data_IF_087420784323
#
_entry.id   IF_087420784323
#
_cell.length_a   1.000
_cell.length_b   1.000
_cell.length_c   1.000
_cell.angle_alpha   90.00
_cell.angle_beta   90.00
_cell.angle_gamma   90.00
#
_symmetry.space_group_name_H-M   'P 1'
#
loop_
_entity.id
_entity.type
_entity.pdbx_description
1 polymer ?
#
# COMPACT_ATOMS: atom_id res chain seq x y z
N UNK A 1 11.17 70.30 -40.90
CA UNK A 1 11.02 71.49 -39.88
C UNK A 1 10.19 70.84 -38.72
N UNK A 2 10.08 71.03 -37.50
CA UNK A 2 11.38 71.12 -36.60
C UNK A 2 10.26 71.10 -35.56
N UNK A 3 11.20 70.35 -34.29
CA UNK A 3 11.35 70.56 -32.97
C UNK A 3 9.83 70.17 -32.19
N UNK A 4 9.94 69.31 -31.11
CA UNK A 4 10.39 68.88 -29.60
C UNK A 4 9.60 70.12 -28.83
N UNK A 5 9.10 69.95 -27.51
CA UNK A 5 9.74 69.19 -27.02
C UNK A 5 8.12 69.40 -25.63
N UNK A 6 7.34 68.79 -25.26
CA UNK A 6 8.22 68.28 -23.18
C UNK A 6 6.62 67.69 -22.67
N UNK A 7 6.79 66.67 -22.16
CA UNK A 7 8.01 66.23 -21.76
C UNK A 7 7.62 64.62 -20.11
N UNK A 8 8.66 64.63 -19.58
CA UNK A 8 8.89 63.38 -18.75
C UNK A 8 8.24 62.11 -18.80
N UNK A 9 9.27 61.28 -18.85
CA UNK A 9 9.32 59.99 -18.24
C UNK A 9 9.14 60.42 -16.79
N UNK A 10 9.06 59.03 -16.09
CA UNK A 10 9.13 57.45 -16.48
C UNK A 10 8.25 56.62 -15.59
N UNK A 11 8.14 55.23 -15.64
CA UNK A 11 8.26 53.44 -14.93
C UNK A 11 6.92 53.20 -14.67
N UNK A 12 6.84 51.98 -14.94
CA UNK A 12 7.50 51.18 -15.82
C UNK A 12 6.66 49.68 -15.57
N UNK A 13 6.20 49.04 -16.61
CA UNK A 13 5.68 47.46 -16.50
C UNK A 13 6.70 46.59 -17.70
N UNK A 14 7.14 46.48 -17.36
CA UNK A 14 8.00 45.21 -17.91
C UNK A 14 6.76 43.95 -18.57
N UNK A 15 7.22 42.37 -19.01
CA UNK A 15 6.70 42.11 -20.20
C UNK A 15 6.03 40.96 -19.76
N UNK A 16 4.94 40.80 -20.34
CA UNK A 16 4.07 39.40 -20.87
C UNK A 16 5.34 37.92 -20.44
N UNK A 17 4.73 36.94 -20.21
CA UNK A 17 5.34 35.91 -20.30
C UNK A 17 4.62 34.90 -20.12
N UNK A 18 3.98 34.39 -21.30
CA UNK A 18 2.91 32.89 -21.08
C UNK A 18 3.68 31.47 -20.60
N UNK A 19 2.81 31.01 -20.38
CA UNK A 19 2.86 29.41 -20.45
C UNK A 19 2.54 28.97 -18.54
N UNK A 20 1.67 28.14 -18.40
CA UNK A 20 1.53 27.14 -16.83
C UNK A 20 -0.03 26.92 -16.89
N UNK A 21 -0.64 25.94 -17.49
CA UNK A 21 -2.29 25.29 -16.95
C UNK A 21 -2.05 24.97 -15.44
N UNK A 22 -3.20 25.13 -15.47
CA UNK A 22 -4.26 24.83 -14.25
C UNK A 22 -3.47 23.45 -13.43
N UNK A 23 -2.58 23.28 -12.69
CA UNK A 23 -2.41 22.03 -12.20
C UNK A 23 -1.36 22.42 -10.55
N UNK A 24 -2.36 22.94 -9.78
CA UNK A 24 -1.67 23.49 -8.62
C UNK A 24 -2.97 23.77 -7.33
N UNK A 25 -4.03 23.65 -7.41
CA UNK A 25 -5.90 23.60 -6.62
C UNK A 25 -5.70 22.14 -5.62
N UNK A 26 -5.34 21.11 -6.18
CA UNK A 26 -5.52 20.03 -5.39
C UNK A 26 -4.94 19.53 -4.13
N UNK A 27 -3.45 19.75 -3.95
CA UNK A 27 -2.65 19.36 -3.02
C UNK A 27 -2.69 20.70 -1.72
N UNK A 28 -4.24 21.58 -1.73
CA UNK A 28 -4.03 22.21 -0.56
C UNK A 28 -5.31 21.93 0.45
N UNK A 29 -6.19 20.58 0.16
CA UNK A 29 -7.50 20.55 1.19
C UNK A 29 -7.22 19.35 1.82
N UNK A 30 -5.87 18.31 1.82
CA UNK A 30 -5.95 17.57 2.08
C UNK A 30 -5.48 17.25 3.64
N UNK A 31 -4.73 18.27 4.41
CA UNK A 31 -4.52 18.39 5.43
C UNK A 31 -5.15 18.80 6.82
N UNK A 32 -6.71 18.58 6.54
CA UNK A 32 -7.46 18.78 7.49
C UNK A 32 -9.05 17.73 7.81
N UNK A 33 -7.97 16.54 7.28
CA UNK A 33 -9.09 15.31 7.38
C UNK A 33 -8.22 13.97 7.97
N UNK A 34 -8.48 13.76 9.41
CA UNK A 34 -7.76 12.47 10.10
C UNK A 34 -7.94 11.39 8.93
N UNK A 35 -7.20 10.17 9.25
CA UNK A 35 -7.58 8.71 8.57
C UNK A 35 -8.67 8.66 8.59
N UNK A 36 -9.54 8.12 7.39
CA UNK A 36 -10.78 8.06 7.03
C UNK A 36 -11.32 6.48 8.21
N UNK A 37 -12.11 7.24 8.96
CA UNK A 37 -12.82 5.79 9.83
C UNK A 37 -12.79 4.91 9.53
N UNK A 38 -12.50 3.93 9.00
CA UNK A 38 -12.21 2.75 8.55
C UNK A 38 -13.87 1.73 9.10
N UNK A 39 -14.49 1.65 8.16
CA UNK A 39 -15.95 0.78 7.98
C UNK A 39 -15.75 -0.43 8.49
N UNK A 40 -16.66 -0.93 9.44
CA UNK A 40 -16.30 -2.38 9.95
C UNK A 40 -16.47 -3.40 9.03
N UNK A 41 -14.67 -4.40 9.24
CA UNK A 41 -15.20 -5.65 8.05
C UNK A 41 -15.99 -6.39 8.08
N UNK A 42 -17.54 -5.95 8.21
CA UNK A 42 -18.72 -6.72 8.55
C UNK A 42 -18.70 -7.95 7.47
N UNK A 43 -19.13 -9.00 7.43
CA UNK A 43 -19.66 -10.30 6.80
C UNK A 43 -20.20 -9.65 5.25
N UNK A 44 -20.86 -8.87 5.20
CA UNK A 44 -21.21 -8.16 3.90
C UNK A 44 -19.77 -7.63 2.96
N UNK A 45 -19.33 -7.13 4.02
CA UNK A 45 -18.17 -6.16 3.30
C UNK A 45 -16.77 -7.47 2.32
N UNK A 46 -17.19 -8.33 3.34
CA UNK A 46 -16.51 -9.37 3.21
C UNK A 46 -17.04 -10.30 1.95
N UNK A 47 -18.08 -10.62 1.83
CA UNK A 47 -18.77 -11.37 1.08
C UNK A 47 -18.45 -10.38 -0.71
N UNK A 48 -18.60 -8.94 -0.35
CA UNK A 48 -18.24 -8.16 -1.49
C UNK A 48 -16.80 -8.52 -1.96
N UNK A 49 -15.98 -8.17 -1.46
CA UNK A 49 -14.72 -8.33 -1.83
C UNK A 49 -14.75 -9.77 -2.42
N UNK A 50 -15.23 -11.07 -2.19
CA UNK A 50 -14.75 -11.69 -2.75
C UNK A 50 -15.74 -12.03 -4.32
N UNK A 51 -16.80 -11.29 -4.14
CA UNK A 51 -16.94 -11.22 -6.05
C UNK A 51 -16.26 -10.50 -6.51
N UNK A 52 -15.87 -9.70 -5.64
CA UNK A 52 -14.21 -9.03 -6.66
C UNK A 52 -13.33 -9.77 -7.30
N UNK A 53 -12.88 -10.32 -6.21
CA UNK A 53 -11.49 -11.61 -6.21
C UNK A 53 -11.95 -12.48 -7.49
N UNK A 54 -13.10 -13.27 -7.70
CA UNK A 54 -13.62 -14.28 -8.42
C UNK A 54 -13.92 -13.28 -9.87
N UNK A 55 -14.06 -12.34 -9.72
CA UNK A 55 -14.53 -11.83 -10.73
C UNK A 55 -12.90 -11.24 -11.64
N UNK A 56 -11.50 -11.00 -10.96
CA UNK A 56 -10.52 -10.57 -11.15
C UNK A 56 -9.94 -12.49 -11.85
N UNK A 57 -9.73 -13.04 -11.00
CA UNK A 57 -9.92 -15.02 -11.00
C UNK A 57 -10.79 -14.91 -12.99
N UNK A 58 -11.38 -14.66 -13.15
CA UNK A 58 -12.45 -15.09 -14.52
C UNK A 58 -11.91 -14.19 -15.36
N UNK A 59 -11.15 -12.82 -15.09
CA UNK A 59 -10.32 -12.22 -16.23
C UNK A 59 -9.18 -12.61 -16.32
N UNK A 60 -8.42 -13.25 -15.58
CA UNK A 60 -6.90 -13.52 -15.58
C UNK A 60 -6.99 -14.97 -16.02
N UNK A 61 -8.42 -15.97 -16.30
CA UNK A 61 -8.40 -16.90 -17.10
C UNK A 61 -8.57 -17.03 -18.22
N UNK A 62 -8.69 -15.39 -19.06
CA UNK A 62 -8.40 -15.56 -21.04
C UNK A 62 -7.24 -16.26 -21.28
N UNK A 63 -7.59 -17.05 -21.92
CA UNK A 63 -6.60 -17.84 -22.70
C UNK A 63 -5.15 -17.09 -23.22
N UNK A 64 -6.07 -15.65 -24.02
CA UNK A 64 -4.96 -14.86 -24.74
C UNK A 64 -4.04 -14.06 -23.61
N UNK A 65 -4.31 -13.78 -22.34
CA UNK A 65 -3.79 -13.65 -21.80
C UNK A 65 -2.50 -14.40 -21.23
N UNK A 66 -2.06 -16.40 -21.84
CA UNK A 66 -1.10 -16.85 -21.46
C UNK A 66 0.13 -16.88 -20.28
N UNK A 67 -1.49 -16.57 -19.03
CA UNK A 67 -0.07 -16.51 -17.64
C UNK A 67 0.33 -17.80 -17.27
N UNK A 68 1.92 -17.90 -17.54
CA UNK A 68 2.62 -18.68 -17.17
C UNK A 68 2.09 -19.27 -15.58
N UNK A 69 2.16 -20.32 -15.38
CA UNK A 69 2.13 -21.04 -13.79
C UNK A 69 3.71 -20.84 -12.76
N UNK A 70 4.16 -19.37 -12.69
CA UNK A 70 5.38 -19.22 -12.27
C UNK A 70 4.39 -18.15 -11.02
N UNK A 71 5.15 -18.08 -9.86
CA UNK A 71 5.19 -17.22 -8.90
C UNK A 71 5.35 -16.16 -9.33
N UNK A 72 4.41 -14.55 -9.20
CA UNK A 72 3.50 -14.64 -8.33
C UNK A 72 2.37 -15.11 -9.22
N UNK A 73 1.44 -16.41 -9.67
CA UNK A 73 0.45 -16.55 -9.99
C UNK A 73 -1.06 -16.50 -9.33
N UNK A 74 -1.16 -15.46 -10.30
CA UNK A 74 -2.61 -14.73 -9.51
C UNK A 74 -3.75 -15.72 -9.34
N UNK A 75 -3.65 -17.09 -10.40
CA UNK A 75 -5.03 -17.71 -10.26
C UNK A 75 -4.50 -18.53 -9.31
N UNK A 76 -3.63 -18.37 -8.26
CA UNK A 76 -4.01 -19.73 -7.40
C UNK A 76 -3.66 -18.66 -6.30
N UNK A 77 -2.89 -17.39 -6.08
CA UNK A 77 -3.14 -16.61 -4.88
C UNK A 77 -4.38 -16.55 -4.24
N UNK A 78 -5.72 -15.56 -5.47
CA UNK A 78 -6.92 -15.61 -5.12
C UNK A 78 -7.63 -16.60 -4.68
N UNK A 79 -7.50 -17.80 -5.16
CA UNK A 79 -8.65 -18.83 -4.85
C UNK A 79 -8.12 -19.04 -2.98
N UNK A 80 -6.63 -18.70 -2.79
CA UNK A 80 -6.03 -19.12 -1.79
C UNK A 80 -6.14 -18.58 -0.50
N UNK A 81 -6.28 -17.04 -0.86
CA UNK A 81 -6.75 -15.76 -0.05
C UNK A 81 -8.23 -15.86 0.07
N UNK A 82 -9.02 -16.57 -1.04
CA UNK A 82 -10.43 -17.11 -0.23
C UNK A 82 -10.67 -17.76 0.31
N UNK A 83 -9.88 -19.10 0.51
CA UNK A 83 -9.87 -20.20 1.57
C UNK A 83 -9.64 -19.22 2.92
N UNK A 84 -8.72 -19.18 2.93
CA UNK A 84 -7.85 -18.37 4.33
C UNK A 84 -8.73 -17.53 4.75
N UNK A 85 -9.29 -16.18 3.93
CA UNK A 85 -10.59 -15.96 4.46
C UNK A 85 -11.90 -16.30 4.71
N UNK A 86 -12.23 -17.70 4.27
CA UNK A 86 -13.27 -18.51 4.72
C UNK A 86 -13.21 -19.08 5.82
N UNK A 87 -11.96 -19.80 5.89
CA UNK A 87 -11.51 -20.07 7.39
C UNK A 87 -11.02 -19.38 8.68
N UNK A 88 -11.06 -17.89 8.54
CA UNK A 88 -10.98 -17.46 9.67
C UNK A 88 -12.62 -16.80 9.78
N UNK A 89 -13.33 -16.29 8.44
CA UNK A 89 -14.60 -16.17 8.99
C UNK A 89 -15.64 -17.86 9.77
N UNK A 90 -15.40 -18.35 9.09
CA UNK A 90 -16.10 -19.54 9.86
C UNK A 90 -15.48 -20.13 11.26
N UNK A 91 -14.07 -19.58 11.46
CA UNK A 91 -13.51 -19.60 12.57
C UNK A 91 -14.45 -19.23 13.53
N UNK A 92 -14.50 -17.32 13.35
CA UNK A 92 -15.45 -16.59 14.35
C UNK A 92 -16.85 -16.41 14.69
N UNK A 93 -16.96 -17.06 13.39
CA UNK A 93 -18.55 -17.61 13.06
C UNK A 93 -18.95 -18.86 14.36
N UNK A 94 -18.67 -19.61 14.24
CA UNK A 94 -18.37 -20.77 14.76
C UNK A 94 -18.25 -20.73 16.73
N UNK A 95 -17.63 -19.38 16.74
CA UNK A 95 -17.43 -19.22 18.15
C UNK A 95 -18.11 -18.44 18.62
N UNK A 96 -19.11 -17.69 17.77
CA UNK A 96 -19.54 -16.31 18.06
C UNK A 96 -19.14 -15.19 18.27
N UNK A 97 -17.65 -14.97 17.77
CA UNK A 97 -17.07 -13.64 17.74
C UNK A 97 -16.97 -12.60 16.33
N UNK A 98 -18.01 -12.67 15.52
CA UNK A 98 -17.41 -12.11 13.96
C UNK A 98 -17.88 -10.33 14.50
N UNK A 99 -18.55 -10.12 15.91
CA UNK A 99 -18.30 -8.94 15.94
C UNK A 99 -16.79 -8.57 16.25
N UNK A 100 -15.82 -9.25 17.00
CA UNK A 100 -14.55 -9.13 17.17
C UNK A 100 -13.78 -8.59 15.98
N UNK A 101 -14.36 -9.39 15.26
CA UNK A 101 -13.49 -10.11 13.76
C UNK A 101 -13.63 -8.57 13.26
N UNK A 102 -15.15 -8.23 13.12
CA UNK A 102 -15.15 -6.89 11.93
C UNK A 102 -14.64 -5.58 12.64
N UNK A 103 -14.61 -5.73 14.72
CA UNK A 103 -13.82 -4.68 14.65
C UNK A 103 -12.34 -4.27 15.25
N UNK A 104 -11.51 -6.05 14.71
CA UNK A 104 -10.03 -6.32 14.62
C UNK A 104 -9.38 -4.90 13.31
N UNK A 105 -8.17 -3.88 13.67
CA UNK A 105 -7.70 -2.94 13.20
C UNK A 105 -7.19 -3.59 11.86
N UNK A 106 -6.88 -4.42 11.71
CA UNK A 106 -5.19 -4.85 10.91
C UNK A 106 -6.86 -5.95 9.59
N UNK A 107 -7.87 -6.08 10.53
CA UNK A 107 -8.93 -7.12 9.47
C UNK A 107 -9.58 -6.03 8.53
N UNK A 108 -9.60 -5.25 9.17
CA UNK A 108 -10.32 -4.05 8.28
C UNK A 108 -9.59 -3.31 7.48
N UNK A 109 -8.50 -2.85 7.89
CA UNK A 109 -7.22 -2.48 6.68
C UNK A 109 -7.21 -3.85 5.67
N UNK A 110 -7.12 -4.56 5.73
CA UNK A 110 -6.73 -5.94 5.35
C UNK A 110 -7.86 -6.03 4.58
N UNK A 111 -9.13 -6.63 4.77
CA UNK A 111 -10.21 -6.40 3.74
C UNK A 111 -10.25 -5.06 2.69
N UNK A 112 -10.21 -3.80 3.39
CA UNK A 112 -10.37 -2.64 2.51
C UNK A 112 -9.16 -2.46 1.42
N UNK A 113 -8.23 -2.96 1.52
CA UNK A 113 -7.16 -3.16 0.61
C UNK A 113 -7.28 -4.11 -0.63
N UNK A 114 -8.00 -5.20 -0.04
CA UNK A 114 -7.98 -6.52 -0.81
C UNK A 114 -9.13 -6.14 -1.58
N UNK A 115 -10.16 -5.29 -1.31
CA UNK A 115 -10.96 -4.59 -2.09
C UNK A 115 -10.95 -3.65 -2.92
N UNK A 116 -10.14 -2.66 -2.52
CA UNK A 116 -9.12 -1.33 -3.52
C UNK A 116 -8.53 -2.57 -4.32
N UNK A 117 -7.75 -3.12 -4.28
CA UNK A 117 -6.54 -4.39 -5.50
C UNK A 117 -7.58 -4.74 -6.02
N UNK A 118 -8.67 -5.20 -5.58
CA UNK A 118 -9.42 -6.27 -6.83
C UNK A 118 -10.37 -5.52 -7.44
N UNK A 119 -10.94 -3.99 -7.22
CA UNK A 119 -11.33 -2.92 -8.11
C UNK A 119 -10.19 -2.20 -8.98
N UNK A 120 -8.85 -2.48 -8.73
CA UNK A 120 -7.83 -1.90 -9.57
C UNK A 120 -7.75 -2.75 -10.74
N UNK A 121 -7.27 -4.02 -9.90
CA UNK A 121 -7.29 -5.22 -11.19
C UNK A 121 -8.64 -5.36 -12.27
N UNK A 122 -9.79 -4.84 -11.75
CA UNK A 122 -10.81 -5.01 -12.78
C UNK A 122 -10.70 -3.56 -13.66
N UNK A 123 -10.54 -3.11 -12.75
CA UNK A 123 -10.38 -1.50 -14.02
C UNK A 123 -9.11 -1.62 -15.06
N UNK A 124 -7.97 -2.06 -14.28
CA UNK A 124 -7.16 -2.20 -15.49
C UNK A 124 -7.30 -3.30 -16.98
N UNK A 125 -7.48 -4.46 -15.99
CA UNK A 125 -8.69 -4.94 -17.44
C UNK A 125 -9.33 -4.36 -18.81
N UNK A 126 -10.30 -3.36 -18.03
CA UNK A 126 -11.39 -2.74 -18.49
C UNK A 126 -10.41 -1.42 -19.39
N UNK A 127 -9.51 -0.69 -18.61
CA UNK A 127 -8.72 0.30 -19.48
C UNK A 127 -7.59 0.01 -20.31
N UNK A 128 -7.26 -0.99 -20.59
CA UNK A 128 -5.69 -1.79 -20.48
C UNK A 128 -6.45 -2.48 -22.41
N UNK A 129 -7.81 -3.06 -22.23
CA UNK A 129 -8.55 -3.83 -23.20
C UNK A 129 -7.05 -4.62 -23.96
N UNK A 130 -7.20 -4.53 -24.96
CA UNK A 130 -6.24 -5.15 -26.40
C UNK A 130 -4.79 -5.15 -25.77
N UNK A 131 -4.44 -4.28 -24.84
CA UNK A 131 -3.03 -4.21 -24.75
C UNK A 131 -2.58 -5.26 -23.33
N UNK A 132 -3.93 -5.75 -22.95
CA UNK A 132 -3.85 -6.85 -21.88
C UNK A 132 -3.40 -8.27 -22.15
N UNK A 133 -3.58 -7.89 -23.90
CA UNK A 133 -3.38 -9.51 -24.06
C UNK A 133 -1.27 -8.99 -25.19
N UNK A 134 -0.83 -8.02 -25.02
CA UNK A 134 0.80 -7.92 -25.23
C UNK A 134 1.15 -8.19 -23.96
N UNK A 135 2.34 -9.24 -24.19
CA UNK A 135 2.76 -9.53 -22.88
C UNK A 135 4.04 -8.61 -22.24
N UNK A 136 4.21 -7.74 -23.37
CA UNK A 136 5.40 -6.57 -23.36
C UNK A 136 5.01 -4.92 -22.90
N UNK A 137 3.33 -5.12 -22.59
CA UNK A 137 2.87 -3.84 -22.44
C UNK A 137 2.52 -3.52 -21.09
N UNK A 138 2.24 -2.25 -20.61
CA UNK A 138 2.50 -1.89 -19.57
C UNK A 138 1.58 -2.02 -18.92
N UNK A 139 0.31 -2.01 -19.62
CA UNK A 139 -0.79 -2.95 -18.89
C UNK A 139 -0.36 -4.10 -18.19
N UNK A 140 0.27 -4.92 -18.77
CA UNK A 140 0.57 -6.45 -18.27
C UNK A 140 1.62 -6.63 -17.27
N UNK A 141 2.88 -5.24 -17.35
CA UNK A 141 3.83 -4.67 -16.12
C UNK A 141 2.64 -4.77 -15.02
N UNK A 142 2.02 -3.81 -14.89
CA UNK A 142 0.44 -3.55 -14.06
C UNK A 142 -0.03 -4.43 -13.27
N UNK A 143 -0.58 -5.60 -14.23
CA UNK A 143 -1.21 -6.89 -13.71
C UNK A 143 -0.32 -8.01 -12.72
N UNK A 144 1.39 -7.82 -13.56
CA UNK A 144 2.33 -8.78 -12.72
C UNK A 144 2.88 -7.87 -11.58
N UNK A 145 2.70 -6.36 -11.37
CA UNK A 145 2.82 -6.09 -10.03
C UNK A 145 1.59 -6.05 -9.17
N UNK A 146 0.39 -6.55 -9.14
CA UNK A 146 -0.72 -6.40 -8.71
C UNK A 146 -0.91 -7.92 -8.43
N UNK A 147 -0.41 -9.06 -8.88
CA UNK A 147 -0.25 -9.77 -8.62
C UNK A 147 0.68 -10.31 -7.55
N UNK A 148 1.82 -9.44 -7.58
CA UNK A 148 2.76 -9.61 -6.66
C UNK A 148 2.29 -8.87 -5.36
N UNK A 149 1.51 -8.38 -5.05
CA UNK A 149 0.70 -7.32 -4.65
C UNK A 149 -0.22 -8.54 -3.36
N UNK A 150 -0.79 -8.74 -4.52
CA UNK A 150 -1.85 -10.12 -3.61
C UNK A 150 -1.27 -10.77 -3.63
N UNK A 151 -0.33 -11.62 -3.72
CA UNK A 151 1.21 -12.54 -3.24
C UNK A 151 1.97 -12.20 -1.76
N UNK A 152 1.62 -10.97 -1.69
CA UNK A 152 2.07 -10.17 -0.42
C UNK A 152 1.38 -10.20 0.75
N UNK A 153 -0.13 -9.72 -0.06
CA UNK A 153 -1.20 -9.68 0.83
C UNK A 153 -1.72 -11.29 1.56
N UNK A 154 -1.33 -12.48 0.67
CA UNK A 154 -1.85 -13.29 1.06
C UNK A 154 -0.88 -14.19 1.87
N UNK A 155 0.60 -13.83 1.99
CA UNK A 155 1.19 -14.32 2.88
C UNK A 155 1.13 -13.45 4.48
N UNK A 156 1.10 -12.29 4.43
CA UNK A 156 0.65 -11.62 5.19
C UNK A 156 -0.55 -11.41 6.31
N UNK A 157 -1.96 -12.24 5.55
CA UNK A 157 -2.80 -12.89 6.28
C UNK A 157 -2.49 -14.21 6.66
N UNK A 158 -1.38 -15.13 6.21
CA UNK A 158 -1.45 -16.10 6.64
C UNK A 158 -0.81 -15.77 8.03
N UNK A 159 -0.09 -15.37 7.77
CA UNK A 159 0.90 -14.84 9.07
C UNK A 159 0.21 -14.54 10.37
N UNK A 160 -0.65 -13.39 10.16
CA UNK A 160 -1.35 -12.49 11.21
C UNK A 160 -2.48 -13.48 11.71
N UNK A 161 -3.04 -14.49 10.71
CA UNK A 161 -4.22 -15.40 11.02
C UNK A 161 -3.59 -16.26 10.84
N UNK A 162 -2.66 -17.12 11.28
CA UNK A 162 -2.47 -18.66 11.51
C UNK A 162 -3.53 -19.51 11.54
N UNK A 163 -4.02 -20.57 10.66
CA UNK A 163 -4.95 -21.39 10.99
C UNK A 163 -6.56 -20.67 11.09
N UNK A 164 -6.67 -19.30 10.58
CA UNK A 164 -8.31 -18.44 11.04
C UNK A 164 -7.88 -18.01 11.86
N UNK A 165 -6.73 -18.19 13.00
CA UNK A 165 -7.05 -17.30 14.33
C UNK A 165 -6.00 -15.87 14.15
N UNK A 166 -6.25 -14.76 14.86
CA UNK A 166 -5.54 -13.52 15.18
C UNK A 166 -4.74 -13.71 16.00
N UNK A 167 -3.26 -13.63 15.61
CA UNK A 167 -2.42 -14.08 16.83
C UNK A 167 -1.17 -12.69 16.16
N UNK A 168 -1.92 -11.64 15.54
CA UNK A 168 -1.07 -10.28 15.00
C UNK A 168 -0.13 -9.58 16.43
N UNK A 169 -0.75 -9.54 17.93
CA UNK A 169 -0.85 -9.13 18.93
C UNK A 169 0.71 -9.89 19.37
N UNK A 170 0.99 -10.74 18.75
CA UNK A 170 1.95 -12.34 19.50
C UNK A 170 2.78 -12.32 18.22
N UNK A 171 2.82 -11.35 17.08
CA UNK A 171 3.82 -11.69 15.94
C UNK A 171 5.59 -11.62 16.47
N UNK A 172 5.97 -12.55 16.03
CA UNK A 172 7.56 -12.57 15.97
C UNK A 172 8.33 -11.56 15.46
N UNK A 173 8.71 -10.68 15.79
CA UNK A 173 9.94 -10.08 15.12
C UNK A 173 11.24 -10.96 15.06
N UNK A 174 11.70 -11.26 13.74
CA UNK A 174 12.91 -12.05 13.89
C UNK A 174 14.04 -11.34 14.42
N UNK A 175 14.45 -9.97 13.81
CA UNK A 175 15.22 -9.00 14.13
C UNK A 175 15.38 -8.73 16.30
N UNK A 176 16.37 -9.15 16.98
CA UNK A 176 15.78 -8.36 18.64
C UNK A 176 15.99 -7.27 18.93
N UNK A 177 16.92 -6.25 17.78
CA UNK A 177 16.84 -4.61 17.63
C UNK A 177 15.38 -3.94 17.41
N UNK A 178 15.16 -4.81 16.28
CA UNK A 178 13.73 -4.37 15.45
C UNK A 178 12.30 -4.67 16.00
N UNK A 179 12.42 -6.02 16.64
CA UNK A 179 11.32 -6.15 17.73
C UNK A 179 11.51 -5.00 18.86
N UNK A 180 12.16 -4.84 19.84
CA UNK A 180 12.56 -3.77 20.33
C UNK A 180 11.91 -2.70 20.09
N UNK A 181 12.15 -1.78 18.66
CA UNK A 181 11.53 -0.69 18.35
C UNK A 181 10.04 -0.91 18.00
N UNK A 182 9.65 -1.81 17.83
CA UNK A 182 8.00 -2.01 17.02
C UNK A 182 7.47 -1.76 18.77
N UNK A 183 7.91 -2.90 19.64
CA UNK A 183 7.77 -3.25 21.09
C UNK A 183 7.97 -1.57 21.57
N UNK A 184 8.91 -0.87 21.24
CA UNK A 184 8.48 0.56 22.00
C UNK A 184 7.86 1.85 21.40
N UNK A 185 7.61 1.90 20.27
CA UNK A 185 7.28 2.81 19.55
C UNK A 185 5.36 2.27 19.24
N UNK A 186 4.98 1.18 19.35
CA UNK A 186 3.80 0.84 18.71
C UNK A 186 3.38 -0.37 19.80
N UNK A 187 4.03 -0.95 20.75
CA UNK A 187 3.66 -1.76 21.32
C UNK A 187 2.85 -2.97 20.61
N UNK A 188 1.84 -3.65 21.33
CA UNK A 188 1.11 -4.65 20.21
C UNK A 188 0.36 -4.30 19.53
N UNK A 189 0.65 -3.17 18.16
CA UNK A 189 -0.23 -3.01 17.29
C UNK A 189 0.64 -3.84 16.34
N UNK A 190 -0.20 -4.18 15.34
CA UNK A 190 -0.34 -5.36 14.25
C UNK A 190 -0.06 -4.23 13.01
N UNK A 191 -0.96 -3.36 13.20
CA UNK A 191 -0.40 -2.23 11.87
C UNK A 191 -0.42 -1.24 12.33
N UNK A 192 0.23 -0.04 11.24
CA UNK A 192 0.15 1.39 11.81
C UNK A 192 0.08 2.69 10.42
N UNK A 193 -0.56 3.82 10.39
CA UNK A 193 -0.37 4.40 9.40
C UNK A 193 1.15 4.58 9.10
N UNK A 194 1.45 4.59 7.75
CA UNK A 194 2.47 5.42 7.07
C UNK A 194 3.10 6.61 7.60
N UNK A 195 2.17 7.46 7.86
CA UNK A 195 2.31 8.91 8.86
C UNK A 195 3.56 8.45 10.19
N UNK A 196 2.94 7.73 10.74
CA UNK A 196 2.98 7.37 12.40
C UNK A 196 4.38 6.72 12.59
N UNK A 197 4.22 5.73 11.45
CA UNK A 197 5.52 4.37 11.08
C UNK A 197 6.81 5.92 11.03
N UNK A 198 6.62 6.32 9.94
CA UNK A 198 8.12 7.59 9.65
C UNK A 198 7.99 8.23 11.08
N UNK A 199 7.12 9.07 11.71
CA UNK A 199 7.51 9.92 12.80
C UNK A 199 8.08 8.98 13.74
N UNK A 200 7.78 8.00 14.02
CA UNK A 200 8.65 7.16 14.94
C UNK A 200 9.61 6.62 14.39
N UNK A 201 10.04 6.07 12.98
CA UNK A 201 10.98 5.96 13.02
C UNK A 201 12.46 7.15 12.34
N UNK A 202 11.99 8.35 12.32
CA UNK A 202 12.70 9.38 12.03
C UNK A 202 13.44 9.67 13.60
N UNK A 203 12.94 9.58 14.74
CA UNK A 203 13.27 9.66 16.23
C UNK A 203 14.88 8.52 16.19
N UNK A 204 14.89 7.52 15.93
CA UNK A 204 16.09 6.48 15.80
C UNK A 204 16.74 6.75 14.59
N UNK A 205 15.90 6.63 13.52
CA UNK A 205 16.98 6.88 12.14
C UNK A 205 16.80 8.38 11.12
N UNK A 206 17.55 9.36 10.87
CA UNK A 206 17.18 10.44 10.29
C UNK A 206 16.67 10.39 8.95
N UNK A 207 15.45 10.57 8.63
CA UNK A 207 14.71 10.07 7.49
C UNK A 207 15.23 11.61 6.98
N UNK A 208 16.15 11.75 5.78
CA UNK A 208 16.98 12.83 5.54
C UNK A 208 16.07 13.87 4.35
N UNK A 209 14.84 13.62 3.59
CA UNK A 209 14.21 14.01 2.65
C UNK A 209 13.12 13.44 2.63
N UNK A 210 11.98 14.25 1.49
CA UNK A 210 10.27 13.73 1.31
C UNK A 210 10.79 12.78 0.28
N UNK A 211 11.73 12.50 -0.68
CA UNK A 211 12.08 11.58 -1.94
C UNK A 211 12.81 9.86 -0.95
N UNK A 212 13.49 10.70 0.19
CA UNK A 212 13.76 9.24 0.72
C UNK A 212 12.66 8.62 1.53
N UNK A 213 11.69 9.61 2.17
CA UNK A 213 10.66 9.37 2.23
C UNK A 213 9.40 8.03 2.00
N UNK A 214 9.84 8.44 0.48
CA UNK A 214 8.90 8.03 -0.61
C UNK A 214 9.60 6.38 -0.71
N UNK A 215 11.02 6.35 -1.38
CA UNK A 215 11.65 5.60 -1.67
C UNK A 215 11.50 4.57 -0.64
N UNK A 216 11.79 4.70 1.17
CA UNK A 216 11.52 4.04 1.94
C UNK A 216 9.98 3.02 2.14
N UNK A 217 9.00 3.96 1.91
CA UNK A 217 7.75 3.75 1.74
C UNK A 217 7.46 2.68 0.91
N UNK A 218 8.02 3.10 -0.52
CA UNK A 218 7.71 2.13 -1.79
C UNK A 218 8.44 0.41 -1.23
N UNK A 219 9.73 0.58 -0.64
CA UNK A 219 10.15 -0.59 -0.30
C UNK A 219 9.65 -1.38 1.03
N UNK A 220 9.38 -0.81 1.99
CA UNK A 220 8.46 -1.38 3.42
C UNK A 220 6.80 -1.68 3.28
N UNK A 221 6.22 -0.92 2.13
CA UNK A 221 4.82 -1.21 1.91
C UNK A 221 4.55 -1.86 0.81
N UNK A 222 4.64 -3.52 0.87
CA UNK A 222 4.68 -4.71 0.30
C UNK A 222 2.81 -4.53 -0.10
N UNK A 223 2.28 -4.29 0.26
CA UNK A 223 0.92 -4.39 0.36
C UNK A 223 0.20 -3.22 -0.28
N UNK A 224 1.02 -2.24 -0.38
CA UNK A 224 0.80 -0.69 -1.22
C UNK A 224 -0.48 -0.29 -0.87
N UNK A 225 -1.08 -0.32 0.97
CA UNK A 225 -1.44 0.20 1.17
C UNK A 225 -2.02 1.52 2.63
N UNK A 226 -0.73 2.33 2.17
CA UNK A 226 -0.82 3.37 3.24
C UNK A 226 -0.35 2.96 4.56
N UNK A 227 -0.25 1.84 4.73
CA UNK A 227 0.11 1.56 6.09
C UNK A 227 0.95 0.52 6.27
N UNK A 228 1.81 0.48 7.53
CA UNK A 228 2.92 -0.86 7.71
C UNK A 228 2.39 -1.57 9.06
N UNK A 229 2.69 -2.74 8.80
CA UNK A 229 2.10 -3.85 9.40
C UNK A 229 3.81 -4.52 9.91
N UNK A 230 3.77 -5.24 11.50
CA UNK A 230 4.64 -5.80 11.92
C UNK A 230 5.03 -7.04 11.03
N UNK A 231 4.47 -7.50 10.02
CA UNK A 231 5.25 -8.39 9.41
C UNK A 231 5.86 -7.94 8.36
N UNK A 232 5.13 -6.88 7.80
CA UNK A 232 5.88 -6.15 6.67
C UNK A 232 6.89 -5.40 7.20
N UNK A 233 7.31 -5.02 8.18
CA UNK A 233 8.44 -4.42 9.02
C UNK A 233 9.56 -5.34 9.24
N UNK A 234 8.72 -7.01 9.74
CA UNK A 234 9.93 -8.01 10.26
C UNK A 234 10.45 -8.22 8.45
N UNK A 235 9.82 -8.21 7.80
CA UNK A 235 10.19 -8.54 6.15
C UNK A 235 11.70 -7.47 5.72
N UNK A 236 11.23 -6.33 5.81
CA UNK A 236 12.48 -5.36 5.67
C UNK A 236 13.20 -5.36 6.44
N UNK A 237 13.67 -5.70 7.58
CA UNK A 237 14.19 -5.57 8.81
C UNK A 237 15.51 -6.61 8.18
N UNK A 238 14.70 -7.76 7.72
CA UNK A 238 15.12 -8.54 7.12
C UNK A 238 16.20 -8.79 5.85
N UNK A 239 15.51 -7.74 5.27
CA UNK A 239 16.29 -7.81 3.92
C UNK A 239 17.67 -6.27 4.06
N UNK A 240 17.46 -5.81 4.71
CA UNK A 240 18.27 -4.34 4.87
C UNK A 240 19.36 -4.35 6.41
N UNK A 241 19.21 -5.97 6.93
CA UNK A 241 20.23 -6.04 7.78
C UNK A 241 21.81 -6.07 7.51
N UNK A 242 22.33 -6.25 6.39
CA UNK A 242 24.00 -5.31 6.23
C UNK A 242 23.78 -3.76 6.78
N UNK A 243 22.86 -3.06 6.25
CA UNK A 243 22.94 -1.68 7.09
C UNK A 243 22.11 -1.72 8.61
N UNK A 244 23.19 -1.43 9.11
CA UNK A 244 23.12 -0.87 10.82
C UNK A 244 22.18 0.30 11.24
N UNK A 245 20.58 -0.54 11.03
CA UNK A 245 19.66 0.51 11.34
C UNK A 245 20.07 0.60 12.53
N UNK A 246 20.18 -0.22 13.78
CA UNK A 246 19.99 0.16 15.05
C UNK A 246 21.28 0.54 15.42
N UNK A 247 22.08 1.14 14.74
CA UNK A 247 23.43 1.82 15.46
C UNK A 247 24.03 2.82 15.06
N UNK A 248 25.07 3.59 15.80
CA UNK A 248 25.38 4.71 15.96
C UNK A 248 25.75 5.84 14.50
N UNK A 249 25.49 4.91 13.23
CA UNK A 249 26.09 5.48 12.42
C UNK A 249 25.17 4.59 10.93
N UNK A 250 24.02 5.21 10.02
CA UNK A 250 23.92 4.51 9.09
C UNK A 250 24.00 5.16 7.89
N UNK A 251 24.35 4.17 6.71
CA UNK A 251 24.52 4.79 5.38
C UNK A 251 23.26 3.52 5.10
N UNK A 252 22.19 4.31 5.30
CA UNK A 252 20.87 3.97 4.09
C UNK A 252 21.50 3.75 2.49
N UNK A 253 22.57 3.51 2.10
CA UNK A 253 22.64 3.47 0.85
C UNK A 253 21.21 2.93 0.06
N UNK A 254 20.06 3.69 -0.60
CA UNK A 254 19.05 2.90 -1.24
C UNK A 254 19.86 3.01 -2.51
N UNK A 255 19.94 1.74 -3.42
CA UNK A 255 20.20 1.52 -4.46
C UNK A 255 19.14 2.26 -5.68
#
# INVERSE_FOLDING_TARGET
>A
MATALTGRNPGGRGPNRGKGGILGIIDAIQDAVGPPKQSAADRRTVEKTWKLMDKVVRLCQNPRLQLKNSPPYILDILPDAYQHLRLTLGKYEENQRLSELSENEYFKVYIDSLMRKSKQAIRLFKEGKERMYEEQSQDRRNLTKLSLIFSHMLAEIKAIFPGGHFQGDSFRITKADAAEFWRKSFGVQTTVPWKVFRQCLHEVHLVSSGLEAMALKSTIDLTCNDYISVFEFDIFTRLFQVIKLFGPTIYLTIC
#
